data_IF_063080683989
#
_entry.id   IF_063080683989
#
_cell.length_a   1.000
_cell.length_b   1.000
_cell.length_c   1.000
_cell.angle_alpha   90.00
_cell.angle_beta   90.00
_cell.angle_gamma   90.00
#
_symmetry.space_group_name_H-M   'P 1'
#
loop_
_entity.id
_entity.type
_entity.pdbx_description
1 polymer ?
#
# COMPACT_ATOMS: atom_id res chain seq x y z
N UNK A 1 -2.94 7.80 85.51
CA UNK A 1 -3.17 6.67 85.69
C UNK A 1 -2.25 6.20 84.27
N UNK A 2 -1.27 6.02 83.93
CA UNK A 2 -0.26 5.01 84.41
C UNK A 2 -0.43 3.62 83.80
N UNK A 3 0.20 3.20 82.62
CA UNK A 3 0.66 1.95 82.25
C UNK A 3 1.13 1.60 80.66
N UNK A 4 2.35 1.28 80.41
CA UNK A 4 3.52 1.18 80.78
C UNK A 4 4.31 0.84 79.59
N UNK A 5 5.39 1.05 79.12
CA UNK A 5 6.39 0.99 78.06
C UNK A 5 6.74 -0.49 77.52
N UNK A 6 6.51 -1.88 77.29
CA UNK A 6 7.35 -2.77 77.34
C UNK A 6 7.00 -3.52 75.77
N UNK A 7 6.09 -3.37 75.12
CA UNK A 7 5.91 -4.40 73.51
C UNK A 7 6.47 -3.95 72.86
N UNK A 8 7.36 -2.42 72.39
CA UNK A 8 7.83 -1.87 70.91
C UNK A 8 9.25 -2.57 71.23
N UNK A 9 9.99 -3.90 71.98
CA UNK A 9 11.53 -3.90 71.88
C UNK A 9 11.74 -5.38 71.81
N UNK A 10 10.89 -6.12 71.27
CA UNK A 10 11.05 -7.31 70.68
C UNK A 10 10.96 -7.84 69.31
N UNK A 11 10.65 -6.81 68.37
CA UNK A 11 10.31 -7.22 67.04
C UNK A 11 11.22 -6.32 66.37
N UNK A 12 12.23 -6.59 66.46
CA UNK A 12 13.35 -5.68 65.88
C UNK A 12 14.59 -6.84 66.12
N UNK A 13 14.70 -7.96 65.83
CA UNK A 13 15.66 -8.99 65.63
C UNK A 13 15.53 -10.34 64.69
N UNK A 14 14.47 -9.70 63.46
CA UNK A 14 14.11 -11.36 62.71
C UNK A 14 13.87 -10.72 61.50
N UNK A 15 14.45 -9.49 60.58
CA UNK A 15 14.89 -8.98 59.62
C UNK A 15 15.76 -8.39 59.38
N UNK A 16 16.61 -9.87 59.06
CA UNK A 16 18.49 -9.96 58.45
C UNK A 16 18.21 -11.38 57.78
N UNK A 17 17.96 -11.76 56.92
CA UNK A 17 18.43 -12.75 56.21
C UNK A 17 17.72 -13.30 54.93
N UNK A 18 17.45 -12.57 53.95
CA UNK A 18 16.39 -12.97 52.89
C UNK A 18 16.58 -11.72 51.42
N UNK A 19 18.31 -11.14 51.28
CA UNK A 19 18.49 -11.04 50.00
C UNK A 19 18.17 -12.11 49.15
N UNK A 20 16.64 -12.39 48.24
CA UNK A 20 16.24 -12.69 47.33
C UNK A 20 16.94 -12.27 46.20
N UNK A 21 17.74 -13.14 45.34
CA UNK A 21 18.35 -12.84 44.51
C UNK A 21 17.09 -12.63 43.42
N UNK A 22 17.04 -11.35 42.98
CA UNK A 22 15.49 -11.12 42.01
C UNK A 22 16.69 -10.70 40.66
N UNK A 23 16.72 -11.89 39.86
CA UNK A 23 17.49 -12.11 38.99
C UNK A 23 16.77 -11.62 37.52
N UNK A 24 16.59 -9.93 37.40
CA UNK A 24 16.29 -9.33 36.57
C UNK A 24 16.52 -10.29 35.26
N UNK A 25 15.77 -11.13 34.80
CA UNK A 25 15.79 -11.87 33.62
C UNK A 25 15.72 -10.87 32.56
N UNK A 26 16.64 -10.35 31.94
CA UNK A 26 17.03 -9.10 30.85
C UNK A 26 16.65 -10.15 29.86
N UNK A 27 15.30 -10.15 29.33
CA UNK A 27 14.42 -10.61 27.98
C UNK A 27 15.64 -9.32 27.41
N UNK A 28 16.56 -9.80 26.34
CA UNK A 28 17.29 -9.42 25.04
C UNK A 28 16.26 -9.72 24.24
N UNK A 29 15.24 -8.16 23.99
CA UNK A 29 14.43 -8.40 22.68
C UNK A 29 15.36 -7.85 21.88
N UNK A 30 16.04 -9.22 21.28
CA UNK A 30 16.98 -9.45 19.71
C UNK A 30 16.00 -8.61 18.94
N UNK A 31 16.17 -7.52 18.67
CA UNK A 31 15.74 -6.45 17.58
C UNK A 31 15.31 -7.16 16.28
N UNK A 32 14.02 -8.33 16.30
CA UNK A 32 13.45 -8.91 15.70
C UNK A 32 13.48 -7.99 14.04
N UNK A 33 14.43 -7.93 13.34
CA UNK A 33 14.26 -7.02 12.21
C UNK A 33 13.17 -7.20 11.81
N UNK A 34 11.90 -6.65 12.00
CA UNK A 34 10.62 -6.30 11.33
C UNK A 34 10.45 -6.74 9.81
N UNK A 35 9.88 -7.92 9.72
CA UNK A 35 9.70 -8.72 8.42
C UNK A 35 10.15 -9.89 7.98
N UNK A 36 10.80 -10.33 9.04
CA UNK A 36 11.46 -12.01 8.63
C UNK A 36 10.89 -12.67 9.95
N UNK A 37 10.92 -13.77 9.56
CA UNK A 37 10.43 -14.86 10.05
C UNK A 37 11.10 -15.90 10.31
N UNK A 38 11.10 -16.39 11.12
CA UNK A 38 12.12 -17.97 11.38
C UNK A 38 11.15 -19.58 11.66
N UNK A 39 10.93 -20.24 9.86
CA UNK A 39 9.89 -21.05 9.64
C UNK A 39 10.31 -22.54 9.98
N UNK A 40 9.98 -23.06 11.05
CA UNK A 40 10.50 -24.64 11.01
C UNK A 40 9.67 -25.42 10.16
N UNK A 41 10.30 -25.94 9.43
CA UNK A 41 9.57 -26.79 8.44
C UNK A 41 10.40 -28.20 7.84
N UNK A 42 9.36 -29.68 7.92
CA UNK A 42 9.87 -30.95 7.48
C UNK A 42 9.56 -31.45 6.24
N UNK A 43 11.17 -31.59 5.79
CA UNK A 43 11.29 -31.94 4.46
C UNK A 43 12.18 -32.99 4.28
N UNK A 44 12.01 -33.94 3.45
CA UNK A 44 12.60 -35.19 2.95
C UNK A 44 13.54 -34.76 2.07
N UNK A 45 14.70 -35.26 2.11
CA UNK A 45 16.00 -35.84 0.81
C UNK A 45 16.37 -36.66 0.53
N UNK A 46 16.63 -37.03 -0.57
CA UNK A 46 16.83 -38.07 -1.37
C UNK A 46 18.55 -37.90 -2.10
N UNK A 47 19.43 -38.97 -1.40
CA UNK A 47 21.01 -38.80 -2.12
C UNK A 47 21.38 -39.98 -2.21
N UNK A 48 22.76 -40.04 -3.32
CA UNK A 48 23.33 -41.04 -3.24
C UNK A 48 24.51 -41.64 -2.00
N UNK A 49 24.81 -39.88 -0.84
CA UNK A 49 25.26 -40.21 0.44
C UNK A 49 23.87 -39.60 1.15
N UNK A 50 24.69 -39.57 2.34
CA UNK A 50 23.67 -38.64 3.37
C UNK A 50 23.91 -37.66 3.11
N UNK A 51 25.64 -37.31 2.98
CA UNK A 51 25.59 -35.63 2.45
C UNK A 51 24.35 -34.83 1.36
N UNK A 52 24.53 -35.95 0.22
CA UNK A 52 23.50 -35.58 -0.91
C UNK A 52 22.23 -35.33 -0.69
N UNK A 53 21.57 -36.15 0.14
CA UNK A 53 20.16 -36.24 0.87
C UNK A 53 19.92 -35.11 1.77
N UNK A 54 20.91 -34.53 2.67
CA UNK A 54 20.27 -33.20 3.32
C UNK A 54 20.42 -32.14 2.43
N UNK A 55 21.39 -32.35 1.64
CA UNK A 55 21.48 -31.00 0.97
C UNK A 55 20.61 -30.84 0.06
N UNK A 56 19.81 -32.30 -0.61
CA UNK A 56 18.32 -31.68 -1.18
C UNK A 56 17.15 -31.38 0.05
N UNK A 57 16.72 -32.00 0.61
CA UNK A 57 16.41 -31.92 1.89
C UNK A 57 16.21 -30.28 2.35
N UNK A 58 16.91 -30.00 2.35
CA UNK A 58 17.34 -28.58 2.66
C UNK A 58 16.96 -27.41 1.47
N UNK A 59 17.58 -27.88 0.19
CA UNK A 59 16.77 -27.36 -0.84
C UNK A 59 15.07 -27.17 -0.98
N UNK A 60 14.45 -28.45 -0.60
CA UNK A 60 13.25 -28.83 -0.44
C UNK A 60 12.58 -27.50 0.30
N UNK A 61 12.95 -27.85 2.05
CA UNK A 61 12.81 -26.88 2.70
C UNK A 61 12.61 -25.49 2.08
N UNK A 62 13.52 -25.08 1.48
CA UNK A 62 13.49 -23.58 1.36
C UNK A 62 12.88 -23.21 -0.62
N UNK A 63 12.40 -24.65 -0.82
CA UNK A 63 11.46 -24.40 -1.51
C UNK A 63 9.69 -24.24 -1.39
N UNK A 64 9.78 -24.92 -0.19
CA UNK A 64 8.12 -25.07 0.45
C UNK A 64 8.22 -23.23 1.25
N UNK A 65 9.26 -22.57 1.72
CA UNK A 65 8.76 -21.41 2.37
C UNK A 65 9.04 -20.26 1.46
N UNK A 66 10.06 -20.46 0.64
CA UNK A 66 10.36 -19.07 0.04
C UNK A 66 10.13 -19.70 -1.56
N UNK A 67 9.77 -20.78 -2.20
CA UNK A 67 9.26 -20.94 -3.40
C UNK A 67 10.61 -21.60 -4.35
N UNK A 68 10.16 -22.24 -5.14
CA UNK A 68 11.36 -22.83 -6.40
C UNK A 68 12.22 -21.69 -6.59
N UNK A 69 11.96 -20.11 -6.92
CA UNK A 69 12.68 -19.40 -7.80
C UNK A 69 13.97 -19.17 -7.09
N UNK A 70 13.26 -19.04 -5.30
CA UNK A 70 14.61 -18.92 -4.36
C UNK A 70 15.56 -19.96 -4.49
N UNK A 71 14.70 -21.55 -4.39
CA UNK A 71 15.67 -22.42 -4.14
C UNK A 71 16.83 -22.78 -5.17
N UNK A 72 16.58 -22.30 -6.35
CA UNK A 72 17.19 -22.71 -7.61
C UNK A 72 18.01 -21.43 -7.40
N UNK A 73 18.06 -20.82 -6.96
CA UNK A 73 19.42 -19.46 -6.69
C UNK A 73 20.50 -19.75 -5.44
N UNK A 74 20.08 -21.05 -4.75
CA UNK A 74 21.28 -21.29 -3.60
C UNK A 74 22.41 -22.09 -4.70
N UNK A 75 23.62 -21.73 -3.57
CA UNK A 75 24.82 -22.33 -4.26
C UNK A 75 24.57 -23.98 -3.89
N UNK A 76 23.59 -24.51 -2.98
CA UNK A 76 23.35 -25.82 -2.29
C UNK A 76 24.02 -27.01 -3.15
N UNK A 77 23.78 -27.03 -4.74
CA UNK A 77 24.52 -28.06 -6.06
C UNK A 77 26.30 -27.51 -5.47
N UNK A 78 26.59 -26.41 -5.26
CA UNK A 78 28.08 -26.34 -5.29
C UNK A 78 28.60 -27.13 -4.45
N UNK A 79 27.94 -27.42 -2.91
CA UNK A 79 28.20 -28.24 -2.00
C UNK A 79 28.39 -29.81 -2.19
N UNK A 80 27.47 -30.37 -3.08
CA UNK A 80 27.56 -31.38 -3.46
C UNK A 80 28.60 -31.99 -4.59
N UNK A 81 29.46 -31.34 -5.56
CA UNK A 81 30.69 -31.22 -6.32
C UNK A 81 31.97 -31.31 -5.12
N UNK A 82 32.03 -30.61 -4.35
CA UNK A 82 33.29 -30.97 -3.46
C UNK A 82 33.41 -32.27 -2.54
N UNK A 83 34.01 -33.08 -3.66
CA UNK A 83 34.40 -34.25 -2.96
C UNK A 83 35.49 -34.30 -1.36
N UNK A 84 34.71 -34.50 -0.38
CA UNK A 84 35.07 -34.28 1.22
C UNK A 84 34.59 -35.85 1.36
N UNK A 85 35.63 -36.66 1.95
CA UNK A 85 35.91 -38.15 2.38
C UNK A 85 34.60 -38.46 3.69
N UNK A 86 34.16 -37.56 4.35
CA UNK A 86 33.85 -37.33 5.58
C UNK A 86 32.06 -37.46 5.49
N UNK A 87 31.41 -38.37 5.36
CA UNK A 87 29.79 -38.56 5.46
C UNK A 87 29.63 -38.99 6.35
N UNK A 88 30.18 -38.95 7.60
CA UNK A 88 29.89 -39.15 8.88
C UNK A 88 28.49 -38.38 9.82
N UNK A 89 27.74 -38.84 10.28
CA UNK A 89 26.16 -37.96 10.58
C UNK A 89 26.93 -36.80 12.06
N UNK A 90 28.19 -37.20 12.21
CA UNK A 90 28.67 -36.02 13.23
C UNK A 90 28.91 -34.85 12.25
N UNK A 91 29.81 -35.36 11.31
CA UNK A 91 30.08 -34.22 10.50
C UNK A 91 29.17 -33.38 9.63
N UNK A 92 28.33 -33.81 9.53
CA UNK A 92 26.49 -33.23 9.01
C UNK A 92 26.28 -32.37 10.15
N UNK A 93 26.28 -32.52 11.39
CA UNK A 93 25.46 -32.04 12.62
C UNK A 93 26.26 -30.82 13.02
N UNK A 94 27.73 -30.51 12.43
CA UNK A 94 29.04 -30.23 12.96
C UNK A 94 28.40 -28.99 12.70
N UNK A 95 28.95 -27.43 13.34
CA UNK A 95 28.45 -26.03 13.16
C UNK A 95 29.78 -25.64 11.60
N UNK A 96 30.59 -26.19 11.35
CA UNK A 96 31.02 -25.81 10.61
C UNK A 96 30.34 -26.35 8.86
N UNK A 97 29.72 -27.65 8.82
CA UNK A 97 29.00 -27.32 7.43
C UNK A 97 27.59 -27.06 7.51
N UNK A 98 26.77 -26.60 8.96
CA UNK A 98 26.10 -25.79 9.35
C UNK A 98 26.02 -24.44 8.45
N UNK A 99 27.16 -23.97 8.93
CA UNK A 99 27.95 -22.79 8.59
C UNK A 99 27.73 -22.61 7.04
N UNK A 100 28.39 -23.93 5.91
CA UNK A 100 28.45 -24.18 4.85
C UNK A 100 27.27 -24.14 4.17
N UNK A 101 25.96 -24.37 5.05
CA UNK A 101 24.97 -24.90 4.31
C UNK A 101 24.09 -23.28 4.32
N UNK A 102 24.05 -22.52 5.32
CA UNK A 102 23.67 -21.37 5.81
C UNK A 102 24.49 -20.03 4.97
N UNK A 103 25.90 -20.27 4.57
CA UNK A 103 26.49 -19.40 3.58
C UNK A 103 26.14 -19.89 1.99
N UNK A 104 26.09 -21.19 1.57
CA UNK A 104 25.63 -21.86 0.32
C UNK A 104 23.64 -21.20 -0.17
N UNK A 105 23.39 -20.90 1.08
CA UNK A 105 22.04 -20.05 1.37
C UNK A 105 21.63 -18.98 1.09
N UNK A 106 22.95 -18.20 1.13
CA UNK A 106 23.02 -16.67 1.93
C UNK A 106 22.06 -16.27 3.01
N UNK A 107 22.80 -17.93 4.11
CA UNK A 107 21.66 -17.35 5.32
C UNK A 107 20.36 -17.33 5.40
N UNK A 108 19.89 -17.65 4.30
CA UNK A 108 18.35 -18.56 4.34
C UNK A 108 17.41 -19.65 5.40
N UNK A 109 18.77 -20.65 5.20
CA UNK A 109 18.73 -21.26 6.20
C UNK A 109 19.54 -21.00 7.83
N UNK A 110 18.74 -20.77 8.52
CA UNK A 110 19.61 -20.43 9.86
C UNK A 110 20.28 -22.15 10.63
N UNK A 111 19.55 -23.11 9.93
CA UNK A 111 19.95 -24.63 10.63
C UNK A 111 18.78 -25.41 10.37
N UNK A 112 19.23 -26.91 10.81
CA UNK A 112 18.38 -27.84 10.18
C UNK A 112 18.94 -28.84 11.45
N UNK A 113 17.92 -30.01 11.96
CA UNK A 113 18.02 -31.15 12.73
C UNK A 113 17.77 -32.28 11.51
N UNK A 114 18.76 -33.25 11.64
CA UNK A 114 18.45 -34.76 11.51
C UNK A 114 17.25 -35.15 12.12
N UNK A 115 16.28 -35.66 11.96
CA UNK A 115 14.88 -36.64 12.42
C UNK A 115 15.20 -38.00 12.30
N UNK A 116 15.59 -38.53 11.16
CA UNK A 116 15.71 -39.84 10.37
C UNK A 116 16.81 -39.87 9.35
N UNK A 117 17.16 -41.05 9.36
CA UNK A 117 18.24 -41.16 8.01
C UNK A 117 17.94 -42.76 7.92
N UNK A 118 17.93 -43.04 6.62
CA UNK A 118 17.49 -44.49 5.51
C UNK A 118 17.90 -44.75 4.60
N UNK A 119 18.86 -45.85 3.99
CA UNK A 119 19.01 -46.47 3.19
C UNK A 119 17.48 -47.64 2.64
N UNK A 120 17.40 -46.89 1.44
CA UNK A 120 15.92 -47.60 0.62
C UNK A 120 17.04 -48.95 -0.43
N UNK A 121 16.71 -49.76 0.09
CA UNK A 121 17.40 -51.21 0.17
C UNK A 121 17.24 -52.21 -1.22
N UNK A 122 16.02 -50.85 -2.18
CA UNK A 122 15.50 -50.91 -3.60
C UNK A 122 16.29 -50.19 -4.23
N UNK A 123 17.03 -48.93 -4.24
CA UNK A 123 17.80 -48.11 -5.22
C UNK A 123 18.81 -47.69 -4.76
N UNK A 124 19.17 -48.12 -3.40
CA UNK A 124 20.34 -47.87 -2.78
C UNK A 124 20.78 -46.21 -2.36
N UNK A 125 19.41 -45.95 -2.41
CA UNK A 125 19.62 -44.26 -2.18
C UNK A 125 19.53 -44.24 -0.50
N UNK A 126 19.86 -43.06 0.26
CA UNK A 126 19.78 -42.48 1.64
C UNK A 126 18.58 -41.40 1.50
N UNK A 127 17.88 -41.44 2.01
CA UNK A 127 16.54 -41.16 2.40
C UNK A 127 16.85 -40.18 3.86
N UNK A 128 16.67 -38.66 3.79
CA UNK A 128 16.61 -38.25 4.90
C UNK A 128 15.56 -36.91 5.49
N UNK A 129 14.94 -37.41 6.53
CA UNK A 129 13.76 -36.66 6.96
C UNK A 129 14.76 -35.53 7.80
N UNK A 130 14.41 -34.19 7.80
CA UNK A 130 14.90 -33.21 8.40
C UNK A 130 13.87 -31.81 8.75
N UNK A 131 14.28 -31.63 9.93
CA UNK A 131 13.41 -30.31 10.18
C UNK A 131 14.63 -28.97 10.30
N UNK A 132 14.29 -28.38 9.25
CA UNK A 132 15.00 -27.20 8.71
C UNK A 132 14.51 -26.19 9.02
N UNK A 133 15.14 -24.92 9.49
CA UNK A 133 14.40 -23.63 10.06
C UNK A 133 15.28 -22.66 8.59
N UNK A 134 14.00 -22.08 8.60
CA UNK A 134 13.88 -21.18 7.12
C UNK A 134 13.09 -19.85 7.67
N UNK A 135 14.20 -18.90 6.76
CA UNK A 135 13.76 -18.14 7.14
C UNK A 135 12.62 -17.39 5.83
N UNK A 136 11.62 -16.83 6.52
CA UNK A 136 10.64 -16.42 5.75
C UNK A 136 10.49 -14.91 5.67
N UNK A 137 10.49 -14.27 4.54
CA UNK A 137 9.90 -13.12 4.48
C UNK A 137 8.44 -12.65 5.18
N UNK A 138 8.20 -11.92 6.42
CA UNK A 138 6.71 -11.43 6.46
C UNK A 138 6.05 -10.67 6.18
N UNK A 139 5.44 -10.43 4.82
CA UNK A 139 4.97 -9.12 4.06
C UNK A 139 4.15 -8.21 5.52
N UNK A 140 4.72 -6.89 5.52
CA UNK A 140 3.90 -6.29 6.37
C UNK A 140 2.24 -6.32 6.37
N UNK A 141 1.68 -5.90 7.47
CA UNK A 141 0.02 -5.90 7.33
C UNK A 141 -0.38 -4.20 5.82
N UNK A 142 1.07 -3.86 6.38
CA UNK A 142 0.46 -2.76 4.81
C UNK A 142 0.67 -3.51 3.56
N UNK A 143 0.95 -4.61 2.74
CA UNK A 143 1.03 -5.35 1.82
C UNK A 143 -0.35 -6.23 1.64
N UNK A 144 -0.75 -6.20 2.54
CA UNK A 144 -2.39 -6.62 2.46
C UNK A 144 -2.98 -5.68 1.92
N UNK A 145 -2.82 -4.30 1.51
CA UNK A 145 -3.44 -3.32 0.41
C UNK A 145 -3.43 -3.82 -0.43
N UNK A 146 -4.54 -3.21 -1.45
CA UNK A 146 -4.44 -3.69 -2.96
C UNK A 146 -3.34 -2.52 -3.67
N UNK A 147 -2.53 -3.25 -4.40
CA UNK A 147 -1.16 -2.98 -4.97
C UNK A 147 -1.50 -2.21 -6.33
N UNK A 148 -1.34 -0.92 -6.18
CA UNK A 148 -1.61 0.35 -7.25
C UNK A 148 -0.47 1.00 -7.98
N UNK A 149 -0.12 0.84 -9.15
CA UNK A 149 0.92 1.33 -10.37
C UNK A 149 0.02 3.01 -10.84
N UNK A 150 0.61 3.72 -11.01
CA UNK A 150 0.15 4.64 -11.68
C UNK A 150 1.57 4.43 -13.11
N UNK A 151 0.75 4.30 -14.37
CA UNK A 151 1.48 4.47 -15.24
C UNK A 151 1.57 6.20 -15.96
N UNK A 152 3.00 5.91 -16.92
CA UNK A 152 2.92 7.58 -16.97
C UNK A 152 1.85 8.37 -17.92
N UNK A 153 1.47 8.89 -17.78
CA UNK A 153 0.26 9.98 -18.51
C UNK A 153 0.68 9.88 -19.41
N UNK A 154 -0.30 10.05 -20.50
CA UNK A 154 -0.18 9.94 -21.65
C UNK A 154 -1.18 11.99 -22.37
N UNK A 155 -0.77 12.22 -23.31
CA UNK A 155 -0.58 13.77 -23.53
C UNK A 155 -1.36 13.52 -24.91
N UNK A 156 -3.20 14.02 -24.84
CA UNK A 156 -3.31 13.89 -26.20
C UNK A 156 -3.19 15.00 -27.30
N UNK A 157 -3.18 14.31 -28.26
CA UNK A 157 -2.37 14.83 -29.59
C UNK A 157 -3.48 16.56 -29.71
N UNK A 158 -4.06 17.05 -29.26
CA UNK A 158 -5.10 18.04 -29.27
C UNK A 158 -4.53 18.93 -28.57
N UNK A 159 -4.13 18.91 -27.20
CA UNK A 159 -3.39 19.84 -26.62
C UNK A 159 -2.45 20.13 -27.18
N UNK A 160 -2.30 22.17 -27.00
CA UNK A 160 -1.85 23.24 -27.85
C UNK A 160 -0.39 22.86 -27.68
N UNK A 161 -0.44 23.94 -26.46
CA UNK A 161 0.83 23.42 -25.66
C UNK A 161 1.74 22.58 -24.86
N UNK A 162 2.28 21.97 -26.06
CA UNK A 162 2.96 20.40 -25.17
C UNK A 162 3.98 20.75 -24.16
N UNK A 163 4.78 21.92 -23.80
CA UNK A 163 5.85 22.10 -23.07
C UNK A 163 4.94 22.45 -21.44
N UNK A 164 3.89 23.67 -21.68
CA UNK A 164 2.81 23.27 -19.75
C UNK A 164 2.77 22.08 -20.22
N UNK A 165 1.58 21.18 -21.05
CA UNK A 165 1.18 19.98 -20.78
C UNK A 165 2.00 19.00 -20.06
N UNK A 166 3.39 19.08 -20.75
CA UNK A 166 4.22 17.85 -19.90
C UNK A 166 4.50 18.37 -18.08
N UNK A 167 5.04 19.66 -17.98
CA UNK A 167 4.83 20.40 -16.80
C UNK A 167 3.48 19.94 -16.03
N UNK A 168 2.54 20.00 -16.34
CA UNK A 168 1.59 19.83 -15.75
C UNK A 168 1.23 18.46 -15.69
N UNK A 169 1.42 17.80 -16.41
CA UNK A 169 1.05 16.23 -16.61
C UNK A 169 1.90 15.38 -15.44
N UNK A 170 2.91 16.12 -15.75
CA UNK A 170 4.36 15.18 -14.06
C UNK A 170 3.95 16.08 -12.72
N UNK A 171 3.77 17.20 -12.81
CA UNK A 171 2.83 17.91 -11.70
C UNK A 171 1.34 16.90 -10.97
N UNK A 172 0.19 17.18 -12.04
CA UNK A 172 -0.81 16.22 -11.76
C UNK A 172 -0.43 14.70 -11.18
N UNK A 173 0.14 14.22 -12.14
CA UNK A 173 0.48 12.46 -11.45
C UNK A 173 1.40 12.72 -10.32
N UNK A 174 2.23 13.28 -9.86
CA UNK A 174 2.90 12.94 -8.89
C UNK A 174 1.71 13.33 -7.50
N UNK A 175 1.06 14.66 -8.24
CA UNK A 175 -0.10 14.70 -6.68
C UNK A 175 -1.14 13.77 -6.57
N UNK A 176 -1.64 13.05 -7.61
CA UNK A 176 -2.49 11.45 -7.32
C UNK A 176 -1.78 10.49 -6.77
N UNK A 177 -0.42 10.16 -7.24
CA UNK A 177 0.45 9.45 -6.37
C UNK A 177 0.36 9.61 -4.73
N UNK A 178 1.02 11.04 -4.33
CA UNK A 178 0.86 11.55 -2.74
C UNK A 178 -0.60 11.52 -2.24
N UNK A 179 -1.91 11.82 -2.75
CA UNK A 179 -2.69 11.30 -2.70
C UNK A 179 -3.39 10.63 -2.29
N UNK A 180 -3.25 9.12 -3.25
CA UNK A 180 -3.26 7.82 -2.80
C UNK A 180 -2.65 7.24 -2.04
N UNK A 181 -1.45 7.83 -1.33
CA UNK A 181 -0.53 7.30 -0.96
C UNK A 181 -0.85 8.11 0.52
N UNK A 182 -1.36 8.61 0.39
CA UNK A 182 -1.90 9.51 1.98
C UNK A 182 -3.13 8.92 2.47
N UNK A 183 -3.86 8.23 1.81
CA UNK A 183 -5.49 7.55 2.10
C UNK A 183 -4.93 6.61 2.42
N UNK A 184 -3.83 5.40 2.57
CA UNK A 184 -3.41 4.40 3.15
C UNK A 184 -4.49 3.39 2.70
N UNK A 185 -5.00 3.56 1.75
CA UNK A 185 -6.18 2.38 1.48
C UNK A 185 -4.86 1.49 0.24
N UNK A 186 -4.38 2.22 -0.25
CA UNK A 186 -3.21 1.25 -1.59
C UNK A 186 -1.73 1.37 -1.14
N UNK A 187 -1.22 0.33 -1.14
CA UNK A 187 0.23 0.45 -1.66
C UNK A 187 0.96 0.56 -2.96
N UNK A 188 1.12 2.12 -2.90
CA UNK A 188 1.61 2.48 -4.26
C UNK A 188 3.04 2.17 -4.55
N UNK A 189 2.99 1.47 -5.62
CA UNK A 189 3.86 1.01 -6.21
C UNK A 189 4.71 1.76 -7.57
N UNK A 190 5.70 2.44 -6.90
CA UNK A 190 6.86 3.70 -8.34
C UNK A 190 6.76 2.77 -8.92
N UNK A 191 6.90 2.73 -10.49
CA UNK A 191 7.35 1.72 -11.37
C UNK A 191 8.51 3.26 -11.91
N UNK A 192 8.58 4.13 -11.60
CA UNK A 192 9.33 5.12 -12.42
C UNK A 192 10.77 4.71 -11.87
N UNK A 193 11.07 4.59 -10.41
CA UNK A 193 12.12 4.11 -10.04
C UNK A 193 12.38 2.70 -9.75
N UNK A 194 11.82 1.92 -10.09
CA UNK A 194 12.23 0.29 -10.49
C UNK A 194 13.36 -0.10 -11.20
N UNK A 195 13.93 1.09 -11.92
CA UNK A 195 15.39 0.50 -12.22
C UNK A 195 16.13 0.84 -11.27
N UNK A 196 16.06 2.11 -10.36
CA UNK A 196 16.91 2.21 -9.43
C UNK A 196 16.67 1.08 -8.20
N UNK A 197 15.69 0.89 -7.86
CA UNK A 197 15.26 -0.37 -6.71
C UNK A 197 15.88 -1.53 -7.20
N UNK A 198 15.94 -2.06 -8.36
CA UNK A 198 16.33 -3.22 -8.98
C UNK A 198 18.10 -3.38 -8.62
N UNK A 199 18.59 -1.73 -9.14
CA UNK A 199 19.59 -1.68 -9.02
C UNK A 199 20.68 -1.58 -7.44
N UNK A 200 19.67 -1.41 -6.44
CA UNK A 200 19.61 -1.24 -5.29
C UNK A 200 19.92 -3.00 -4.77
N UNK A 201 18.65 -3.30 -5.18
CA UNK A 201 18.24 -5.04 -5.23
C UNK A 201 18.92 -6.51 -5.64
N UNK A 202 20.20 -5.48 -6.67
CA UNK A 202 21.62 -6.38 -6.94
C UNK A 202 22.67 -6.12 -6.84
N UNK A 203 22.46 -5.10 -5.83
CA UNK A 203 23.61 -4.56 -5.11
C UNK A 203 23.91 -5.20 -3.63
N UNK A 204 22.37 -5.44 -2.89
CA UNK A 204 22.09 -5.97 -2.02
C UNK A 204 22.35 -7.97 -1.81
N UNK A 205 22.25 -8.15 -2.88
CA UNK A 205 22.72 -9.45 -3.75
C UNK A 205 23.49 -10.10 -3.63
N UNK A 206 25.02 -9.23 -4.18
CA UNK A 206 26.75 -9.02 -5.01
C UNK A 206 27.47 -8.73 -3.58
N UNK A 207 26.81 -7.67 -2.39
CA UNK A 207 27.64 -7.59 -1.08
C UNK A 207 27.11 -8.86 -0.16
N UNK A 208 28.16 -8.77 0.66
CA UNK A 208 28.00 -9.93 1.87
C UNK A 208 26.81 -9.28 2.80
N UNK A 209 25.53 -8.82 2.28
CA UNK A 209 24.61 -8.64 3.21
C UNK A 209 23.88 -10.00 4.31
N UNK A 210 23.50 -9.72 5.58
CA UNK A 210 22.73 -10.37 5.54
C UNK A 210 21.58 -10.61 5.45
N UNK A 211 21.37 -12.36 5.30
CA UNK A 211 20.24 -13.18 4.78
C UNK A 211 19.00 -12.61 4.85
N UNK A 212 18.71 -11.57 5.91
CA UNK A 212 17.30 -10.47 6.01
C UNK A 212 16.65 -9.81 4.68
N UNK A 213 18.21 -9.58 4.05
CA UNK A 213 18.15 -8.82 2.67
C UNK A 213 16.86 -9.26 1.89
N UNK A 214 17.86 -10.92 1.53
CA UNK A 214 18.15 -11.66 0.32
C UNK A 214 16.64 -12.02 0.64
N UNK A 215 15.93 -12.45 1.59
CA UNK A 215 14.56 -13.25 1.45
C UNK A 215 13.37 -11.85 1.20
N UNK A 216 14.17 -10.54 1.34
CA UNK A 216 13.08 -10.01 0.53
C UNK A 216 12.96 -9.57 -1.06
N UNK A 217 14.35 -10.32 -1.60
CA UNK A 217 14.25 -10.08 -2.79
C UNK A 217 13.42 -11.42 -3.80
N UNK A 218 13.13 -12.32 -3.17
CA UNK A 218 12.16 -13.27 -3.93
C UNK A 218 10.62 -12.40 -4.39
N UNK A 219 10.19 -11.79 -3.21
CA UNK A 219 9.05 -10.61 -3.07
C UNK A 219 8.93 -9.92 -3.67
N UNK A 220 9.27 -10.10 -5.48
CA UNK A 220 8.78 -8.92 -6.09
C UNK A 220 6.98 -8.76 -6.17
N UNK A 221 6.84 -7.71 -5.75
CA UNK A 221 5.31 -7.52 -5.42
C UNK A 221 4.50 -7.38 -7.13
N UNK A 222 3.73 -8.03 -7.68
CA UNK A 222 2.93 -8.07 -8.67
C UNK A 222 2.48 -6.51 -8.14
N UNK A 223 1.75 -5.97 -9.15
CA UNK A 223 0.40 -4.81 -9.17
C UNK A 223 -0.59 -5.63 -9.17
N UNK A 224 -2.14 -5.34 -8.56
CA UNK A 224 -3.38 -5.58 -8.87
C UNK A 224 -3.67 -4.77 -9.58
N UNK A 225 -3.61 -3.50 -9.76
CA UNK A 225 -4.68 -2.62 -10.61
C UNK A 225 -3.24 -1.53 -11.13
N UNK A 226 -3.70 -1.36 -12.24
CA UNK A 226 -2.55 0.05 -12.81
C UNK A 226 -3.84 0.98 -13.34
N UNK A 227 -3.04 2.41 -12.79
CA UNK A 227 -3.67 3.23 -13.08
C UNK A 227 -3.11 3.97 -14.33
N UNK A 228 -4.34 4.25 -15.42
CA UNK A 228 -3.56 5.30 -16.65
C UNK A 228 -4.53 6.70 -16.79
N UNK A 229 -3.75 7.45 -16.65
CA UNK A 229 -3.84 8.86 -17.25
C UNK A 229 -3.96 8.95 -18.22
N UNK A 230 -4.83 10.05 -18.92
CA UNK A 230 -4.66 10.61 -20.03
C UNK A 230 -5.25 12.14 -19.99
N UNK A 231 -4.02 13.26 -20.28
CA UNK A 231 -4.64 14.39 -20.40
C UNK A 231 -5.34 14.68 -21.93
N UNK A 232 -6.50 14.98 -21.97
CA UNK A 232 -7.09 15.17 -23.01
C UNK A 232 -7.34 16.75 -23.14
N UNK A 233 -7.47 17.45 -22.67
CA UNK A 233 -7.22 18.72 -22.88
C UNK A 233 -6.95 19.60 -21.73
N UNK A 234 -6.03 21.05 -21.82
CA UNK A 234 -5.35 21.79 -21.07
C UNK A 234 -5.75 22.98 -21.40
N UNK A 235 -6.67 23.97 -21.36
CA UNK A 235 -7.53 25.22 -21.91
C UNK A 235 -6.77 26.47 -20.37
N UNK A 236 -6.63 27.41 -21.22
CA UNK A 236 -6.53 28.90 -19.96
C UNK A 236 -7.85 29.82 -21.01
N UNK A 237 -8.59 29.92 -19.93
CA UNK A 237 -9.90 31.26 -20.73
C UNK A 237 -9.63 32.63 -19.84
N UNK A 238 -9.51 33.55 -20.53
CA UNK A 238 -9.19 34.75 -19.82
C UNK A 238 -10.63 35.72 -20.32
N UNK A 239 -11.23 36.20 -19.59
CA UNK A 239 -12.63 36.88 -19.43
C UNK A 239 -12.21 38.43 -19.00
N UNK A 240 -12.56 38.95 -19.67
CA UNK A 240 -12.73 40.75 -19.39
C UNK A 240 -13.79 41.32 -19.22
N UNK A 241 -14.13 41.55 -18.22
CA UNK A 241 -15.19 42.42 -17.38
C UNK A 241 -15.08 43.93 -17.76
N UNK A 242 -15.30 44.75 -18.44
CA UNK A 242 -15.40 46.21 -18.14
C UNK A 242 -16.15 46.80 -16.75
N UNK A 243 -16.12 47.33 -15.89
CA UNK A 243 -16.69 47.34 -14.62
C UNK A 243 -17.30 49.32 -15.14
N UNK A 244 -19.05 49.06 -15.11
CA UNK A 244 -19.50 50.05 -15.48
C UNK A 244 -19.30 51.68 -14.34
N UNK A 245 -19.11 51.46 -13.37
CA UNK A 245 -18.90 52.71 -12.50
C UNK A 245 -17.53 53.23 -12.85
N UNK A 246 -16.32 52.51 -12.95
CA UNK A 246 -15.12 52.68 -13.19
C UNK A 246 -14.17 52.86 -14.14
N UNK A 247 -15.24 52.27 -15.27
CA UNK A 247 -14.16 52.09 -16.46
C UNK A 247 -12.96 51.26 -16.31
N UNK A 248 -12.72 50.42 -15.54
CA UNK A 248 -11.64 49.83 -15.43
C UNK A 248 -12.09 48.12 -15.80
N UNK A 249 -10.85 47.73 -16.65
CA UNK A 249 -11.18 46.18 -16.78
C UNK A 249 -10.63 45.46 -15.89
N UNK A 250 -11.49 44.41 -15.61
CA UNK A 250 -10.71 43.41 -14.90
C UNK A 250 -11.08 42.10 -15.47
N UNK A 251 -9.83 41.23 -15.93
CA UNK A 251 -9.10 40.55 -16.64
C UNK A 251 -9.20 39.15 -15.55
N UNK A 252 -10.02 38.27 -15.18
CA UNK A 252 -10.44 36.76 -14.90
C UNK A 252 -9.64 35.35 -15.91
N UNK A 253 -8.51 34.84 -15.22
CA UNK A 253 -8.62 33.68 -15.91
C UNK A 253 -8.78 32.87 -15.54
N UNK A 254 -9.11 31.61 -15.92
CA UNK A 254 -9.90 30.52 -15.18
C UNK A 254 -8.90 29.52 -16.49
N UNK A 255 -8.34 28.38 -15.99
CA UNK A 255 -7.79 27.30 -15.98
C UNK A 255 -8.41 26.03 -15.97
N UNK A 256 -8.26 25.64 -17.31
CA UNK A 256 -8.97 23.93 -17.09
C UNK A 256 -8.64 22.93 -17.73
N UNK A 257 -8.40 21.64 -17.30
CA UNK A 257 -8.58 20.51 -17.68
C UNK A 257 -9.45 19.41 -17.61
N UNK A 258 -9.07 18.23 -18.39
CA UNK A 258 -9.93 17.63 -18.55
C UNK A 258 -8.60 16.42 -18.79
N UNK A 259 -9.09 15.04 -17.84
CA UNK A 259 -8.17 14.15 -17.49
C UNK A 259 -9.12 12.87 -17.90
N UNK A 260 -8.57 11.92 -18.38
CA UNK A 260 -9.56 10.61 -18.84
C UNK A 260 -8.49 9.69 -17.90
N UNK A 261 -9.19 8.85 -16.91
CA UNK A 261 -8.65 7.98 -15.65
C UNK A 261 -9.49 6.16 -15.73
N UNK A 262 -8.14 5.58 -16.31
CA UNK A 262 -8.78 4.21 -16.39
C UNK A 262 -7.95 3.75 -15.30
N UNK A 263 -8.66 2.08 -14.96
CA UNK A 263 -8.37 1.30 -13.77
C UNK A 263 -8.25 0.31 -14.27
N UNK A 264 -7.25 -0.72 -15.13
CA UNK A 264 -6.88 -1.71 -15.23
C UNK A 264 -6.82 -2.93 -14.43
N UNK A 265 -7.30 -4.05 -14.23
CA UNK A 265 -7.19 -4.93 -13.67
C UNK A 265 -5.56 -5.93 -14.42
N UNK A 266 -4.91 -5.84 -13.43
CA UNK A 266 -3.50 -6.60 -13.93
C UNK A 266 -3.46 -7.86 -14.25
N UNK A 267 -4.07 -8.74 -13.50
CA UNK A 267 -4.50 -10.28 -13.71
C UNK A 267 -4.98 -10.60 -14.84
N UNK A 268 -6.31 -9.61 -15.38
CA UNK A 268 -7.66 -10.14 -16.37
C UNK A 268 -6.98 -9.41 -17.67
N UNK A 269 -6.49 -8.19 -16.88
CA UNK A 269 -6.13 -6.93 -18.27
C UNK A 269 -7.60 -6.27 -18.66
N UNK A 270 -8.50 -5.85 -17.73
CA UNK A 270 -9.62 -5.86 -17.91
C UNK A 270 -9.53 -4.15 -17.50
N UNK A 271 -10.61 -3.25 -18.09
CA UNK A 271 -10.98 -1.93 -17.57
C UNK A 271 -11.72 -2.39 -16.68
N UNK A 272 -11.49 -2.01 -15.31
CA UNK A 272 -12.56 -1.92 -13.94
C UNK A 272 -13.21 -0.77 -14.22
N UNK A 273 -12.52 0.13 -13.91
CA UNK A 273 -13.29 1.53 -13.84
C UNK A 273 -12.52 2.34 -14.89
N UNK A 274 -13.43 3.28 -16.19
CA UNK A 274 -13.30 4.26 -16.36
C UNK A 274 -14.10 5.71 -16.69
N UNK A 275 -13.25 6.89 -16.35
CA UNK A 275 -14.27 8.05 -16.52
C UNK A 275 -13.60 9.42 -16.80
N UNK A 276 -13.84 10.07 -16.65
CA UNK A 276 -13.45 11.89 -16.64
C UNK A 276 -13.20 12.57 -15.59
N UNK A 277 -12.58 13.15 -15.33
CA UNK A 277 -12.14 13.98 -14.18
C UNK A 277 -12.21 15.13 -14.65
N UNK A 278 -12.64 16.49 -14.55
CA UNK A 278 -12.34 18.18 -15.34
C UNK A 278 -12.69 18.56 -13.74
N UNK A 279 -11.94 19.57 -14.10
CA UNK A 279 -10.67 20.11 -13.09
C UNK A 279 -10.68 21.59 -13.81
N UNK A 280 -10.97 22.96 -12.86
CA UNK A 280 -11.24 23.98 -12.28
C UNK A 280 -10.08 25.04 -11.52
N UNK A 281 -9.13 25.73 -12.53
CA UNK A 281 -8.37 26.40 -11.56
C UNK A 281 -8.04 28.01 -11.77
N UNK A 282 -7.67 29.25 -10.94
CA UNK A 282 -8.10 30.37 -11.45
C UNK A 282 -6.97 31.09 -10.82
N UNK A 283 -4.96 30.70 -10.60
CA UNK A 283 -4.46 31.21 -10.26
C UNK A 283 -3.17 30.50 -11.31
N UNK A 284 -2.92 29.49 -11.25
CA UNK A 284 -1.84 28.65 -12.19
C UNK A 284 -1.89 27.55 -12.48
N UNK A 285 -1.04 26.70 -13.27
CA UNK A 285 -1.32 25.37 -13.10
C UNK A 285 -0.67 24.28 -12.40
N UNK A 286 -0.40 25.14 -11.35
CA UNK A 286 0.31 24.12 -10.41
C UNK A 286 -1.00 24.03 -9.10
N UNK A 287 -1.70 24.96 -9.07
CA UNK A 287 -3.03 25.52 -8.33
C UNK A 287 -4.25 24.27 -9.39
N UNK A 288 -3.92 24.35 -10.80
CA UNK A 288 -5.01 23.50 -11.39
C UNK A 288 -4.82 22.07 -11.37
N UNK A 289 -2.93 21.90 -11.08
CA UNK A 289 -3.06 20.51 -10.64
C UNK A 289 -3.12 19.57 -9.73
N UNK A 290 -3.20 20.39 -8.50
CA UNK A 290 -3.13 19.85 -7.05
C UNK A 290 -4.87 19.97 -6.51
N UNK A 291 -6.07 20.94 -7.50
CA UNK A 291 -7.04 20.52 -7.81
C UNK A 291 -7.34 19.14 -8.48
N UNK A 292 -7.12 18.74 -9.44
CA UNK A 292 -7.35 17.80 -10.76
C UNK A 292 -6.93 16.37 -9.66
N UNK A 293 -5.56 16.60 -9.60
CA UNK A 293 -4.91 15.19 -8.55
C UNK A 293 -5.58 14.94 -7.69
N UNK A 294 -6.68 16.08 -6.86
CA UNK A 294 -7.56 15.65 -5.75
C UNK A 294 -8.93 15.45 -5.83
N UNK A 295 -9.14 16.14 -7.18
CA UNK A 295 -10.53 15.51 -7.87
C UNK A 295 -10.41 13.67 -8.39
N UNK A 296 -9.11 13.70 -9.21
CA UNK A 296 -8.91 12.28 -9.46
C UNK A 296 -8.80 11.32 -8.31
N UNK A 297 -7.66 11.21 -7.56
CA UNK A 297 -7.46 10.51 -6.62
C UNK A 297 -9.08 10.59 -6.02
N UNK A 298 -9.57 11.64 -5.19
CA UNK A 298 -10.96 11.11 -4.86
C UNK A 298 -11.88 10.40 -5.72
N UNK A 299 -12.08 10.19 -6.84
CA UNK A 299 -12.35 9.34 -7.82
C UNK A 299 -12.02 8.19 -7.61
N UNK A 300 -10.87 7.62 -7.77
CA UNK A 300 -10.58 6.30 -7.61
C UNK A 300 -10.41 5.99 -6.32
N UNK A 301 -10.50 6.72 -5.06
CA UNK A 301 -10.94 5.97 -4.09
C UNK A 301 -12.08 5.94 -3.54
N UNK A 302 -13.08 6.77 -4.26
CA UNK A 302 -14.54 6.58 -4.17
C UNK A 302 -15.96 5.44 -5.31
N UNK A 303 -14.78 5.09 -6.04
CA UNK A 303 -14.53 3.67 -6.85
C UNK A 303 -14.30 2.15 -5.99
N UNK A 304 -13.42 2.25 -5.20
CA UNK A 304 -12.46 1.27 -4.78
C UNK A 304 -12.68 0.70 -2.89
N UNK A 305 -12.93 2.28 -2.73
CA UNK A 305 -12.62 2.53 -1.45
C UNK A 305 -13.73 3.46 -0.48
N UNK A 306 -14.53 3.44 -0.42
CA UNK A 306 -15.69 4.91 0.37
C UNK A 306 -14.96 5.06 2.02
N UNK A 307 -15.12 6.36 2.49
CA UNK A 307 -14.72 6.70 3.94
C UNK A 307 -15.24 6.18 4.79
N UNK A 308 -14.80 5.27 6.05
CA UNK A 308 -15.83 4.66 6.88
C UNK A 308 -15.58 5.43 8.08
N UNK A 309 -16.53 5.55 8.75
CA UNK A 309 -16.90 5.88 10.09
C UNK A 309 -15.66 4.79 11.21
N UNK A 310 -14.69 5.49 11.72
CA UNK A 310 -14.06 4.61 12.93
C UNK A 310 -14.48 4.50 14.11
N UNK A 311 -14.95 5.71 14.67
CA UNK A 311 -15.80 6.11 15.94
C UNK A 311 -16.77 6.65 16.12
N UNK A 312 -17.07 6.83 16.91
CA UNK A 312 -18.63 8.08 17.55
C UNK A 312 -18.08 8.54 18.67
N UNK A 313 -18.22 9.82 19.08
CA UNK A 313 -18.45 10.71 20.24
C UNK A 313 -19.61 11.39 20.47
N UNK A 314 -20.65 11.06 20.59
CA UNK A 314 -22.16 12.48 20.76
C UNK A 314 -21.93 12.07 19.14
N UNK A 315 -22.38 13.75 19.06
CA UNK A 315 -22.73 13.66 17.27
C UNK A 315 -21.29 14.56 16.83
N UNK A 316 -19.77 13.85 17.05
CA UNK A 316 -18.77 13.62 16.55
C UNK A 316 -18.48 12.85 15.61
N UNK A 317 -18.54 12.29 15.15
CA UNK A 317 -17.67 11.23 13.79
C UNK A 317 -16.35 11.07 13.53
N UNK A 318 -15.41 10.25 13.52
CA UNK A 318 -13.97 10.04 13.31
C UNK A 318 -14.29 8.92 12.20
N UNK A 319 -13.35 9.30 11.13
CA UNK A 319 -13.90 9.07 9.80
C UNK A 319 -11.93 8.76 9.82
N UNK A 320 -11.84 7.79 9.29
CA UNK A 320 -10.90 6.58 8.80
C UNK A 320 -9.86 7.13 7.87
N UNK A 321 -9.90 9.08 7.30
CA UNK A 321 -9.29 9.40 6.87
C UNK A 321 -8.46 10.52 7.32
N UNK A 322 -7.51 11.69 6.46
CA UNK A 322 -6.77 12.94 6.81
C UNK A 322 -6.08 12.80 6.06
N UNK A 323 -4.77 13.70 6.38
CA UNK A 323 -3.74 14.39 6.08
C UNK A 323 -4.54 15.47 5.15
N UNK A 324 -3.81 15.47 3.65
CA UNK A 324 -4.37 16.42 2.94
C UNK A 324 -5.34 16.09 1.75
N UNK A 325 -5.56 14.26 1.93
CA UNK A 325 -6.76 13.74 1.33
C UNK A 325 -8.50 14.70 1.14
N UNK A 326 -8.45 15.34 3.13
CA UNK A 326 -9.69 15.90 3.52
C UNK A 326 -9.48 16.76 4.04
N UNK A 327 -10.77 18.04 3.98
CA UNK A 327 -10.22 19.42 4.12
C UNK A 327 -11.13 20.20 5.42
N UNK A 328 -10.65 20.67 6.41
CA UNK A 328 -11.64 21.67 7.25
C UNK A 328 -12.51 22.41 6.39
N UNK A 329 -13.64 21.63 6.91
CA UNK A 329 -15.37 22.78 6.27
C UNK A 329 -15.71 21.94 5.35
N UNK A 330 -15.08 20.56 4.85
CA UNK A 330 -15.95 19.86 3.70
C UNK A 330 -16.95 19.33 4.34
N UNK A 331 -18.11 18.95 3.29
CA UNK A 331 -18.99 18.12 3.30
C UNK A 331 -19.47 17.10 2.95
N UNK A 332 -19.58 16.02 3.96
CA UNK A 332 -19.67 14.32 3.37
C UNK A 332 -21.56 14.34 3.47
N UNK A 333 -22.27 13.86 2.35
CA UNK A 333 -23.38 12.97 2.53
C UNK A 333 -22.65 11.40 3.85
N UNK A 334 -23.51 11.26 4.65
CA UNK A 334 -23.94 9.95 5.50
C UNK A 334 -24.82 9.43 4.63
N UNK A 335 -24.27 7.66 4.06
CA UNK A 335 -24.93 6.74 3.49
C UNK A 335 -24.71 5.52 3.60
N UNK A 336 -25.95 5.12 4.33
CA UNK A 336 -26.02 3.52 4.77
C UNK A 336 -25.99 2.74 3.28
N UNK A 337 -25.13 1.85 3.05
CA UNK A 337 -25.16 0.63 2.22
C UNK A 337 -26.67 -0.57 2.43
N UNK A 338 -26.90 -1.05 0.92
CA UNK A 338 -28.48 -1.89 1.57
C UNK A 338 -27.68 -2.98 0.93
N UNK A 339 -28.37 -3.89 0.48
CA UNK A 339 -28.29 -5.42 -0.22
C UNK A 339 -27.22 -5.13 -1.18
N UNK A 340 -26.26 -5.83 -1.93
CA UNK A 340 -25.58 -5.61 -2.81
C UNK A 340 -26.24 -5.75 -3.91
N UNK A 341 -25.92 -5.48 -5.04
CA UNK A 341 -26.35 -5.19 -6.36
C UNK A 341 -25.39 -5.98 -7.34
N UNK A 342 -26.27 -6.30 -8.00
CA UNK A 342 -25.23 -7.55 -9.34
C UNK A 342 -25.77 -7.32 -10.28
N UNK A 343 -25.24 -7.19 -11.97
CA UNK A 343 -25.67 -7.05 -13.08
C UNK A 343 -26.26 -8.54 -13.41
N UNK A 344 -27.47 -8.48 -13.94
CA UNK A 344 -28.71 -9.56 -14.23
C UNK A 344 -27.86 -10.39 -15.64
N UNK A 345 -27.14 -10.16 -16.09
CA UNK A 345 -26.39 -10.62 -17.51
C UNK A 345 -25.40 -10.96 -16.73
N UNK A 346 -24.31 -10.61 -16.28
CA UNK A 346 -22.87 -10.55 -15.92
C UNK A 346 -22.43 -11.32 -14.80
N UNK A 347 -23.30 -11.25 -13.70
CA UNK A 347 -23.14 -11.75 -12.81
C UNK A 347 -21.86 -10.55 -11.54
N UNK A 348 -21.70 -9.84 -12.42
CA UNK A 348 -20.48 -9.12 -11.47
C UNK A 348 -20.93 -7.66 -10.78
N UNK A 349 -20.61 -7.74 -9.62
CA UNK A 349 -21.26 -7.06 -8.19
C UNK A 349 -20.83 -5.54 -8.78
N UNK A 350 -22.00 -5.16 -8.89
CA UNK A 350 -22.19 -3.19 -9.19
C UNK A 350 -22.03 -2.67 -7.82
N UNK A 351 -21.39 -3.02 -6.80
CA UNK A 351 -21.60 -2.49 -5.50
C UNK A 351 -22.85 -2.95 -4.63
N UNK A 352 -23.03 -1.76 -3.75
CA UNK A 352 -24.07 -1.68 -2.94
C UNK A 352 -25.28 -0.67 -3.36
N UNK A 353 -26.43 -0.92 -2.82
CA UNK A 353 -27.70 0.14 -2.85
C UNK A 353 -27.31 1.31 -1.48
N UNK A 354 -27.35 1.99 -2.22
CA UNK A 354 -26.70 3.43 -1.59
C UNK A 354 -27.81 4.50 -1.00
N UNK A 355 -28.40 4.57 0.14
CA UNK A 355 -29.29 5.41 0.64
C UNK A 355 -28.31 6.72 1.37
N UNK A 356 -28.74 7.72 1.02
CA UNK A 356 -28.53 9.65 1.98
C UNK A 356 -29.10 9.42 3.23
N UNK A 357 -28.75 8.93 4.75
CA UNK A 357 -29.37 9.70 5.75
C UNK A 357 -28.88 10.85 6.43
N UNK A 358 -28.17 11.56 5.94
CA UNK A 358 -27.80 12.86 6.28
C UNK A 358 -26.22 13.53 5.74
N UNK A 359 -25.66 14.38 6.66
CA UNK A 359 -24.59 15.44 6.23
C UNK A 359 -24.04 15.34 7.51
N UNK A 360 -22.15 15.30 7.08
CA UNK A 360 -21.78 16.00 7.68
C UNK A 360 -20.70 16.90 7.54
N UNK A 361 -19.87 17.39 8.67
CA UNK A 361 -19.04 18.40 8.36
C UNK A 361 -17.64 18.21 8.73
N UNK A 362 -16.49 18.17 8.00
CA UNK A 362 -15.19 18.25 8.91
C UNK A 362 -14.83 19.22 9.53
N UNK A 363 -14.71 18.81 10.89
CA UNK A 363 -14.15 19.80 11.60
C UNK A 363 -12.97 19.81 12.21
N UNK A 364 -11.96 19.03 12.17
CA UNK A 364 -10.52 18.88 12.22
C UNK A 364 -10.02 17.66 11.67
N UNK A 365 -9.04 18.17 11.11
CA UNK A 365 -8.09 17.24 10.11
C UNK A 365 -6.63 16.74 11.03
N UNK A 366 -6.85 15.68 10.99
CA UNK A 366 -4.95 15.06 11.39
C UNK A 366 -4.51 14.58 10.40
N UNK A 367 -3.27 13.80 10.71
CA UNK A 367 -2.56 13.16 9.65
C UNK A 367 -3.30 11.57 9.02
N UNK A 368 -4.23 10.97 9.91
CA UNK A 368 -4.28 9.69 9.67
C UNK A 368 -5.88 9.84 9.59
N UNK A 369 -6.51 10.75 10.40
CA UNK A 369 -8.30 10.72 10.78
C UNK A 369 -8.31 12.65 10.45
N UNK A 370 -9.97 12.18 10.24
CA UNK A 370 -10.33 13.73 10.50
C UNK A 370 -11.33 13.48 11.83
N UNK A 371 -12.22 14.65 11.92
CA UNK A 371 -13.22 14.77 12.91
C UNK A 371 -14.37 15.28 11.49
N UNK A 372 -15.87 14.94 11.86
CA UNK A 372 -16.67 15.57 11.69
C UNK A 372 -18.16 15.71 12.16
N UNK A 373 -18.55 16.59 12.55
CA UNK A 373 -19.80 17.09 12.93
C UNK A 373 -21.45 16.47 12.16
N UNK A 374 -22.03 15.96 12.85
CA UNK A 374 -23.44 15.96 12.26
C UNK A 374 -24.29 17.12 12.00
N UNK A 375 -24.55 17.15 10.65
CA UNK A 375 -24.95 18.55 10.50
C UNK A 375 -26.77 17.73 10.26
N UNK A 376 -26.91 16.87 9.49
CA UNK A 376 -28.24 16.71 10.01
C UNK A 376 -28.70 14.64 9.71
N UNK A 377 -29.17 14.40 9.89
CA UNK A 377 -29.41 12.61 10.07
C UNK A 377 -30.98 12.50 9.70
N UNK A 378 -31.19 11.31 8.79
CA UNK A 378 -32.42 11.36 8.81
C UNK A 378 -32.66 9.72 8.51
N UNK A 379 -33.52 8.70 9.55
CA UNK A 379 -33.88 7.37 9.76
C UNK A 379 -32.33 6.52 10.64
N UNK A 380 -31.28 7.21 10.45
CA UNK A 380 -30.35 6.38 11.11
C UNK A 380 -30.09 6.53 12.74
N UNK A 381 -29.56 5.19 13.28
CA UNK A 381 -28.90 5.57 14.95
C UNK A 381 -27.48 5.86 14.69
N UNK A 382 -27.56 6.57 15.51
CA UNK A 382 -26.04 7.36 16.22
C UNK A 382 -25.01 6.12 16.24
N UNK A 383 -25.79 5.12 17.13
CA UNK A 383 -24.91 4.19 17.91
C UNK A 383 -24.12 3.23 16.49
N UNK A 384 -25.13 2.96 15.51
CA UNK A 384 -24.89 2.03 14.40
C UNK A 384 -24.09 2.53 13.46
N UNK A 385 -23.30 3.76 13.34
CA UNK A 385 -22.61 4.50 12.33
C UNK A 385 -22.18 3.95 12.09
N UNK A 386 -20.97 3.47 13.06
CA UNK A 386 -19.95 2.22 12.95
C UNK A 386 -19.73 1.21 12.43
N UNK A 387 -21.05 0.80 12.05
CA UNK A 387 -21.09 -0.51 11.37
C UNK A 387 -20.39 -0.36 9.88
N UNK A 388 -20.58 -1.96 9.12
CA UNK A 388 -19.94 -2.07 7.87
C UNK A 388 -21.05 -1.13 7.14
N UNK A 389 -22.39 -1.66 7.49
CA UNK A 389 -23.13 -0.68 6.60
C UNK A 389 -23.20 0.97 6.21
N UNK A 390 -22.45 1.73 6.77
CA UNK A 390 -22.69 3.10 6.70
C UNK A 390 -20.91 3.57 6.02
N UNK A 391 -21.06 4.11 5.22
CA UNK A 391 -20.03 5.55 4.67
C UNK A 391 -20.13 6.56 4.15
N UNK A 392 -19.39 7.42 4.34
CA UNK A 392 -19.45 8.73 3.94
C UNK A 392 -18.67 9.16 2.72
N UNK A 393 -19.68 10.13 1.97
CA UNK A 393 -18.67 10.18 1.14
C UNK A 393 -19.04 12.17 0.59
N UNK A 394 -17.88 12.85 -0.26
CA UNK A 394 -18.08 13.81 -0.37
C UNK A 394 -19.29 14.64 -0.99
N UNK A 395 -19.90 15.40 -0.37
CA UNK A 395 -20.81 16.07 -1.48
C UNK A 395 -19.85 17.15 -2.04
N UNK A 396 -19.89 17.59 -3.47
CA UNK A 396 -19.43 18.21 -4.10
C UNK A 396 -19.96 19.16 -4.20
N UNK A 397 -19.54 20.31 -3.70
CA UNK A 397 -19.92 21.41 -3.61
C UNK A 397 -20.55 22.11 -4.90
N UNK A 398 -21.76 22.75 -5.04
CA UNK A 398 -22.01 23.17 -6.29
C UNK A 398 -21.19 23.31 -8.02
N UNK A 399 -20.32 22.49 -7.71
CA UNK A 399 -19.00 22.81 -8.60
C UNK A 399 -19.79 21.90 -10.08
N UNK A 400 -20.44 22.03 -9.79
CA UNK A 400 -21.42 20.90 -11.21
C UNK A 400 -22.06 22.24 -11.69
N UNK A 401 -22.55 23.03 -11.47
CA UNK A 401 -22.91 24.43 -12.11
C UNK A 401 -21.79 25.52 -12.51
N UNK A 402 -20.61 25.58 -11.50
CA UNK A 402 -19.65 26.61 -12.08
C UNK A 402 -19.09 25.44 -12.67
N UNK A 403 -18.45 24.29 -13.01
CA UNK A 403 -18.10 23.37 -14.24
C UNK A 403 -18.86 23.24 -15.41
N UNK A 404 -20.06 23.09 -15.21
CA UNK A 404 -20.71 22.94 -16.12
C UNK A 404 -20.82 24.77 -17.21
N UNK A 405 -20.96 25.64 -16.42
CA UNK A 405 -20.85 27.11 -16.79
C UNK A 405 -19.54 26.99 -17.56
N UNK A 406 -18.08 26.32 -16.83
CA UNK A 406 -16.94 26.68 -17.48
C UNK A 406 -16.71 25.36 -18.70
N UNK A 407 -17.31 24.59 -19.07
CA UNK A 407 -17.89 23.63 -19.76
C UNK A 407 -18.05 24.23 -21.19
N UNK A 408 -19.22 25.10 -20.73
CA UNK A 408 -20.25 25.95 -22.12
C UNK A 408 -19.29 26.71 -22.31
N UNK A 409 -18.51 27.58 -21.53
CA UNK A 409 -17.43 28.81 -22.39
C UNK A 409 -16.51 27.67 -23.09
N UNK A 410 -15.67 27.41 -22.77
CA UNK A 410 -14.88 26.12 -23.37
C UNK A 410 -14.96 25.78 -24.59
N UNK A 411 -16.39 25.38 -24.90
CA UNK A 411 -17.19 25.04 -25.52
C UNK A 411 -16.99 26.08 -27.05
N UNK A 412 -18.05 27.12 -26.31
CA UNK A 412 -18.00 28.45 -27.45
C UNK A 412 -17.12 29.22 -27.70
N UNK A 413 -15.74 29.14 -26.71
CA UNK A 413 -14.28 29.06 -27.46
C UNK A 413 -13.82 28.54 -28.36
N UNK A 414 -13.57 27.31 -27.82
CA UNK A 414 -13.37 26.36 -29.13
C UNK A 414 -14.17 26.42 -30.83
N UNK A 415 -15.57 26.52 -30.82
CA UNK A 415 -16.11 26.91 -31.54
C UNK A 415 -15.60 28.21 -32.46
N UNK A 416 -15.46 29.32 -31.65
CA UNK A 416 -15.47 30.86 -32.38
C UNK A 416 -13.90 30.72 -33.41
N UNK A 417 -13.07 29.75 -32.27
CA UNK A 417 -11.32 29.32 -32.75
C UNK A 417 -11.63 28.65 -34.28
N UNK A 418 -12.54 27.80 -33.91
CA UNK A 418 -12.83 26.80 -35.27
C UNK A 418 -13.57 27.65 -36.30
N UNK A 419 -14.12 28.81 -35.94
CA UNK A 419 -14.88 29.41 -37.08
C UNK A 419 -14.25 30.28 -37.76
N UNK A 420 -13.00 30.69 -36.54
CA UNK A 420 -12.41 31.62 -37.30
C UNK A 420 -11.09 31.07 -38.29
N UNK A 421 -11.01 29.99 -37.62
CA UNK A 421 -9.96 28.94 -39.05
C UNK A 421 -10.70 28.95 -40.10
N UNK A 422 -11.63 28.62 -40.57
CA UNK A 422 -12.44 28.01 -41.29
C UNK A 422 -12.59 29.30 -42.18
N UNK A 423 -13.06 30.26 -41.97
CA UNK A 423 -12.45 31.75 -42.61
C UNK A 423 -11.27 32.03 -42.83
N UNK A 424 -10.13 31.29 -42.70
CA UNK A 424 -8.23 31.51 -43.11
C UNK A 424 -8.17 30.69 -43.70
N UNK A 425 -9.00 29.86 -43.87
CA UNK A 425 -8.93 28.84 -45.28
C UNK A 425 -9.76 28.54 -45.61
N UNK A 426 -10.44 29.73 -46.02
CA UNK A 426 -11.24 29.87 -47.40
C UNK A 426 -10.43 31.54 -48.10
#
# INVERSE_FOLDING_TARGET
MMESPTILRRMLVAILMGVALTGTAVISHSAQARGVEIVSVQSQGLGITQRDAVLDGVREAVSMVNGMAIASQTSLAELTTEVTTDTDSTFLMSSAFMEQVSTATSGIVEGYDILSSSEDASTGLVIVELSVRVARYTASKQLDRLRMALGAMRIDNNVQDRAAAAEFAEDLQDGVIDYLTQTRRFAMIDRQLMADTQAELNFVATANVPTRELARLGNQVGTDYLVVLELRDLFTTVSERKMATTNRVRRKTALTSEAGVRIIDVATSQIKFSGTVDSLGDKDYRDLARKASRAIGRYIQNAIYPIRIIAIDGDVLTLGQGGKTIERGERYSLIRLGERLYDPYTKESLGYQETAVGTVMITTVRAKQSKAEIETLDGADIAALTGYEYVVRPIEPAADAEMEAARERVKKAKDQVKSLKDKFDE
#
